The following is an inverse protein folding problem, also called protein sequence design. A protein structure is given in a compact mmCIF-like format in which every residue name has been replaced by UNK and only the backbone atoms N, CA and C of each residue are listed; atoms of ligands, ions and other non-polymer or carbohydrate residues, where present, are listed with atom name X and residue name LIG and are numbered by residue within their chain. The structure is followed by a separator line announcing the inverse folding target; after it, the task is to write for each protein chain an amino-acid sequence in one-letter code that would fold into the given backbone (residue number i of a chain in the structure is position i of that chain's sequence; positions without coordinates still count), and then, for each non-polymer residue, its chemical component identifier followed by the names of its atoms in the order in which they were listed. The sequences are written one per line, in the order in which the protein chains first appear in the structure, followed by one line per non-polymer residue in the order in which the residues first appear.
data_IF_800869915606
#
_entry.id   IF_800869915606
#
_cell.length_a   1.000
_cell.length_b   1.000
_cell.length_c   1.000
_cell.angle_alpha   90.00
_cell.angle_beta   90.00
_cell.angle_gamma   90.00
#
_symmetry.space_group_name_H-M   'P 1'
#
loop_
_entity.id
_entity.type
_entity.pdbx_description
1 polymer ?
#
# COMPACT_ATOMS: atom_id res chain seq x y z
N UNK A 1 30.85 52.88 17.91
CA UNK A 1 30.38 51.97 19.07
C UNK A 1 29.10 52.03 19.47
N UNK A 2 28.31 51.14 19.25
CA UNK A 2 26.92 51.38 19.83
C UNK A 2 26.68 49.73 20.77
N UNK A 3 26.57 49.79 21.79
CA UNK A 3 26.24 48.40 22.28
C UNK A 3 24.79 48.30 22.43
N UNK A 4 24.16 47.25 21.85
CA UNK A 4 22.66 46.72 22.04
C UNK A 4 22.96 45.70 23.47
N UNK A 5 22.13 46.49 24.48
CA UNK A 5 21.51 45.44 25.84
C UNK A 5 20.69 44.57 25.04
N UNK A 6 20.80 43.00 25.83
CA UNK A 6 19.57 42.10 25.48
C UNK A 6 19.18 42.19 26.56
N UNK A 7 18.26 42.07 26.68
CA UNK A 7 17.06 41.64 27.83
C UNK A 7 16.95 39.71 28.12
N UNK A 8 17.47 39.63 29.63
CA UNK A 8 16.95 38.16 29.78
C UNK A 8 15.35 37.87 30.16
N UNK A 9 15.58 36.58 29.24
CA UNK A 9 14.07 35.43 29.29
C UNK A 9 13.72 35.10 30.36
N UNK A 10 12.58 35.59 31.01
CA UNK A 10 11.60 34.89 32.22
C UNK A 10 12.14 33.25 31.86
N UNK A 11 12.14 32.74 33.00
CA UNK A 11 11.35 31.31 33.38
C UNK A 11 9.95 31.46 33.50
N UNK A 12 9.11 30.04 32.58
CA UNK A 12 7.67 30.21 33.22
C UNK A 12 8.01 29.09 34.08
N UNK A 13 7.40 29.31 35.37
CA UNK A 13 7.15 27.99 36.28
C UNK A 13 6.64 27.47 35.88
N UNK A 14 6.42 26.12 35.89
CA UNK A 14 4.89 25.28 35.68
C UNK A 14 4.43 24.90 37.33
N UNK A 15 3.58 24.59 37.11
CA UNK A 15 2.65 24.66 38.51
C UNK A 15 2.39 23.02 38.65
N UNK A 16 3.19 22.68 40.21
CA UNK A 16 3.45 21.47 40.33
C UNK A 16 2.15 20.31 40.46
N UNK A 17 1.76 19.39 40.25
CA UNK A 17 0.65 18.74 40.39
C UNK A 17 0.71 17.53 41.23
N UNK A 18 0.38 18.01 42.89
CA UNK A 18 0.17 17.02 43.86
C UNK A 18 -0.34 16.00 43.33
N UNK A 19 -0.11 14.10 43.14
CA UNK A 19 -0.77 13.46 43.51
C UNK A 19 -0.79 12.73 44.93
N UNK A 20 -1.88 12.76 45.29
CA UNK A 20 -2.09 12.72 46.74
C UNK A 20 -2.39 11.13 46.86
N UNK A 21 -1.92 10.53 47.90
CA UNK A 21 -1.94 8.94 48.01
C UNK A 21 -3.31 8.11 47.80
N UNK A 22 -3.06 6.64 46.99
CA UNK A 22 -3.58 5.79 47.71
C UNK A 22 -2.99 4.95 48.45
N UNK A 23 -3.32 4.20 49.47
CA UNK A 23 -3.20 3.04 50.19
C UNK A 23 -3.85 1.50 50.08
N UNK A 24 -3.43 0.71 49.50
CA UNK A 24 -3.47 -0.87 50.12
C UNK A 24 -4.44 -1.39 48.98
N UNK A 25 -3.92 -3.12 48.91
CA UNK A 25 -4.93 -3.85 48.36
C UNK A 25 -4.12 -5.31 47.82
N UNK A 26 -3.63 -5.65 48.72
CA UNK A 26 -4.02 -7.31 49.02
C UNK A 26 -3.25 -8.45 47.67
N UNK A 27 -1.99 -9.03 46.89
CA UNK A 27 -1.54 -9.61 46.45
C UNK A 27 -1.99 -11.39 47.25
N UNK A 28 -2.68 -11.40 46.21
CA UNK A 28 -3.36 -12.86 46.17
C UNK A 28 -2.42 -13.65 45.32
N UNK A 29 -1.73 -14.32 45.34
CA UNK A 29 -1.09 -15.59 45.08
C UNK A 29 -2.21 -16.79 44.67
N UNK A 30 -2.59 -17.28 43.14
CA UNK A 30 -3.79 -17.94 42.37
C UNK A 30 -2.48 -19.31 42.60
N UNK A 31 -2.73 -20.02 42.99
CA UNK A 31 -2.02 -21.59 42.94
C UNK A 31 -2.80 -21.97 41.45
N UNK A 32 -1.63 -22.45 40.55
CA UNK A 32 -1.68 -23.25 39.38
C UNK A 32 -2.30 -24.89 40.13
N UNK A 33 -3.27 -25.15 39.20
CA UNK A 33 -3.92 -26.28 39.63
C UNK A 33 -3.39 -27.27 38.63
N UNK A 34 -2.63 -28.23 38.19
CA UNK A 34 -2.26 -29.18 36.95
C UNK A 34 -3.42 -30.08 36.69
N UNK A 35 -3.59 -30.49 35.74
CA UNK A 35 -4.66 -31.64 34.83
C UNK A 35 -5.86 -31.35 34.24
N UNK A 36 -5.63 -31.26 32.74
CA UNK A 36 -6.16 -31.51 32.15
C UNK A 36 -5.44 -32.74 30.94
N UNK A 37 -6.17 -33.53 30.91
CA UNK A 37 -6.15 -34.89 30.08
C UNK A 37 -5.18 -34.13 28.15
N UNK A 38 -4.56 -35.29 27.97
CA UNK A 38 -4.03 -35.27 26.25
C UNK A 38 -5.19 -36.16 25.64
N UNK A 39 -6.04 -35.55 24.77
CA UNK A 39 -6.94 -36.47 24.27
C UNK A 39 -6.68 -36.65 22.60
N UNK A 40 -6.42 -37.36 22.08
CA UNK A 40 -5.55 -37.66 20.61
C UNK A 40 -6.70 -37.98 19.56
N UNK A 41 -6.23 -38.10 18.20
CA UNK A 41 -6.90 -38.51 17.35
C UNK A 41 -7.69 -37.54 16.59
N UNK A 42 -6.70 -36.93 15.47
CA UNK A 42 -7.64 -37.26 14.16
C UNK A 42 -9.07 -36.94 13.88
N UNK A 43 -9.48 -36.22 12.56
CA UNK A 43 -10.39 -36.04 12.08
C UNK A 43 -11.98 -35.37 12.25
N UNK A 44 -11.87 -34.14 11.95
CA UNK A 44 -12.97 -33.42 11.27
C UNK A 44 -12.66 -32.73 10.33
N UNK A 45 -13.28 -33.05 8.74
CA UNK A 45 -13.42 -32.64 7.74
C UNK A 45 -14.15 -31.40 7.75
N UNK A 46 -13.77 -30.52 6.54
CA UNK A 46 -14.63 -29.52 5.88
C UNK A 46 -15.89 -28.73 7.03
N UNK A 47 -15.43 -27.05 6.81
CA UNK A 47 -15.93 -26.52 7.06
C UNK A 47 -15.65 -24.96 7.10
N UNK A 48 -15.31 -24.07 6.09
CA UNK A 48 -14.70 -22.57 6.09
C UNK A 48 -13.84 -22.55 4.61
N UNK A 49 -15.23 -22.58 3.80
CA UNK A 49 -14.31 -21.88 2.86
C UNK A 49 -14.49 -19.98 2.97
N UNK A 50 -13.06 -19.76 3.25
CA UNK A 50 -13.59 -17.93 3.53
C UNK A 50 -13.57 -17.41 2.14
N UNK A 51 -14.94 -17.10 1.67
CA UNK A 51 -14.78 -15.80 0.49
C UNK A 51 -13.59 -15.21 0.62
N UNK A 52 -12.27 -15.44 -0.04
CA UNK A 52 -11.08 -14.46 0.15
C UNK A 52 -12.00 -14.01 -1.40
N UNK A 53 -11.45 -12.30 -1.84
CA UNK A 53 -11.67 -11.92 -2.97
C UNK A 53 -10.73 -12.68 -4.19
N UNK A 54 -11.04 -13.56 -4.94
CA UNK A 54 -11.00 -14.38 -5.90
C UNK A 54 -10.44 -13.04 -7.06
N UNK A 55 -9.28 -12.59 -7.95
CA UNK A 55 -9.28 -12.06 -8.94
C UNK A 55 -10.47 -12.62 -9.93
N UNK A 56 -11.12 -12.37 -10.54
CA UNK A 56 -12.29 -12.48 -11.00
C UNK A 56 -11.42 -13.31 -12.96
N UNK A 57 -11.85 -14.66 -12.94
CA UNK A 57 -11.48 -15.04 -14.51
C UNK A 57 -11.86 -14.29 -15.55
N UNK A 58 -10.57 -13.78 -16.81
CA UNK A 58 -11.51 -13.03 -17.52
C UNK A 58 -12.15 -13.93 -18.94
N UNK A 59 -13.21 -13.47 -18.86
CA UNK A 59 -13.94 -14.39 -20.38
C UNK A 59 -13.14 -13.40 -21.30
N UNK A 60 -12.64 -13.45 -22.25
CA UNK A 60 -11.81 -13.69 -23.86
C UNK A 60 -12.43 -12.17 -24.43
N UNK A 61 -13.42 -11.58 -24.20
CA UNK A 61 -13.73 -10.63 -24.70
C UNK A 61 -13.43 -9.33 -23.72
N UNK A 62 -12.59 -8.66 -23.98
CA UNK A 62 -11.95 -7.46 -23.79
C UNK A 62 -10.42 -7.08 -24.02
N UNK A 63 -10.25 -7.40 -25.55
CA UNK A 63 -9.00 -6.77 -26.40
C UNK A 63 -9.26 -5.35 -26.46
N UNK A 64 -9.22 -4.51 -25.46
CA UNK A 64 -9.39 -3.09 -25.75
C UNK A 64 -8.78 -2.58 -26.95
N UNK A 65 -9.23 -2.09 -27.78
CA UNK A 65 -8.79 -1.49 -29.00
C UNK A 65 -7.94 -0.05 -28.28
N UNK A 66 -6.89 0.23 -28.70
CA UNK A 66 -5.96 1.50 -28.31
C UNK A 66 -6.64 2.90 -29.43
N UNK A 67 -7.55 3.16 -28.43
CA UNK A 67 -8.15 4.64 -28.85
C UNK A 67 -7.73 5.59 -28.49
N UNK A 68 -7.23 6.48 -28.92
CA UNK A 68 -6.26 7.84 -27.93
C UNK A 68 -6.38 7.75 -26.93
N UNK A 69 -5.30 6.89 -25.77
CA UNK A 69 -4.78 7.03 -25.01
C UNK A 69 -3.47 8.28 -24.87
N UNK A 70 -2.83 8.47 -25.58
CA UNK A 70 -1.77 9.24 -25.85
C UNK A 70 -2.13 11.01 -25.52
N UNK A 71 -3.42 11.22 -25.54
CA UNK A 71 -3.85 12.74 -25.80
C UNK A 71 -4.69 12.82 -24.55
N UNK A 72 -5.03 11.38 -23.55
CA UNK A 72 -5.34 11.38 -22.36
C UNK A 72 -4.35 11.28 -21.53
N UNK A 73 -3.11 11.30 -21.49
CA UNK A 73 -2.39 11.02 -20.62
C UNK A 73 -1.85 11.84 -19.78
N UNK A 74 -2.14 11.64 -18.26
CA UNK A 74 -1.77 13.06 -17.03
C UNK A 74 -0.93 13.47 -16.81
N UNK A 75 0.67 12.65 -17.33
CA UNK A 75 1.72 13.25 -17.52
C UNK A 75 2.93 12.97 -18.74
N UNK A 76 3.67 13.62 -18.91
CA UNK A 76 4.58 13.18 -19.85
C UNK A 76 5.56 11.86 -19.55
N UNK A 77 5.66 11.35 -18.81
CA UNK A 77 5.86 10.33 -18.36
C UNK A 77 5.08 9.00 -19.37
N UNK A 78 3.95 9.27 -18.54
CA UNK A 78 3.14 8.25 -19.41
C UNK A 78 3.23 8.43 -20.89
N UNK A 79 2.92 9.18 -21.15
CA UNK A 79 2.68 9.81 -22.80
C UNK A 79 3.78 9.16 -23.52
N UNK A 80 5.33 9.26 -22.66
CA UNK A 80 6.22 8.23 -23.34
C UNK A 80 6.25 7.00 -23.26
N UNK A 81 5.55 6.28 -22.08
CA UNK A 81 5.47 4.61 -22.14
C UNK A 81 4.25 4.59 -23.02
N UNK A 82 3.58 5.47 -23.38
CA UNK A 82 2.07 4.80 -24.74
C UNK A 82 2.91 4.81 -25.63
N UNK A 83 3.60 5.74 -25.99
CA UNK A 83 4.48 6.21 -27.15
C UNK A 83 5.12 4.99 -27.59
N UNK A 84 5.79 4.34 -26.35
CA UNK A 84 6.54 3.15 -27.02
C UNK A 84 6.01 1.63 -26.81
N UNK A 85 4.80 1.69 -25.87
CA UNK A 85 4.05 0.36 -26.16
C UNK A 85 3.18 0.37 -28.10
N UNK A 86 2.71 1.68 -28.41
CA UNK A 86 1.86 1.66 -29.65
C UNK A 86 3.24 1.23 -30.81
N UNK A 87 4.66 1.98 -30.33
CA UNK A 87 5.35 1.77 -31.50
C UNK A 87 5.86 -0.01 -31.25
N UNK A 88 5.81 -0.50 -30.57
CA UNK A 88 5.83 -1.78 -30.13
C UNK A 88 4.55 -2.64 -30.53
N UNK A 89 3.37 -1.94 -30.76
CA UNK A 89 2.16 -2.58 -31.53
C UNK A 89 1.54 -3.46 -29.90
N UNK A 90 1.81 -3.11 -29.19
CA UNK A 90 1.72 -3.98 -27.24
C UNK A 90 0.21 -3.29 -27.13
N UNK A 91 -1.03 -4.39 -27.33
CA UNK A 91 -2.39 -3.72 -26.72
C UNK A 91 -2.28 -3.23 -25.02
N UNK A 92 -2.51 -2.46 -24.92
CA UNK A 92 -3.25 -2.07 -23.62
C UNK A 92 -4.45 -1.19 -23.19
N UNK A 93 -4.97 -1.41 -21.90
CA UNK A 93 -6.07 -0.45 -21.57
C UNK A 93 -5.31 1.23 -20.81
N UNK A 94 -5.97 1.83 -20.85
CA UNK A 94 -5.11 2.94 -19.84
C UNK A 94 -6.21 3.25 -19.04
N UNK A 95 -6.28 3.40 -18.06
CA UNK A 95 -7.09 4.05 -16.69
C UNK A 95 -8.59 3.07 -16.86
N UNK A 96 -8.50 1.42 -16.97
CA UNK A 96 -9.64 0.95 -16.98
C UNK A 96 -10.53 0.72 -16.01
N UNK A 97 -9.85 0.69 -14.98
CA UNK A 97 -10.93 0.33 -13.85
C UNK A 97 -10.87 0.99 -12.68
N UNK A 98 -11.38 1.44 -11.87
CA UNK A 98 -11.66 1.80 -10.51
C UNK A 98 -11.80 1.19 -9.34
N UNK A 99 -10.85 0.44 -9.09
CA UNK A 99 -11.15 -0.48 -7.77
C UNK A 99 -11.21 -0.01 -6.56
N UNK A 100 -12.39 -0.34 -6.05
CA UNK A 100 -12.40 -0.12 -4.37
C UNK A 100 -10.95 -0.40 -3.51
N UNK A 101 -10.48 0.39 -3.01
CA UNK A 101 -9.49 -0.03 -1.47
C UNK A 101 -9.66 0.82 -0.38
N UNK A 102 -9.41 -0.51 0.73
CA UNK A 102 -9.60 0.52 2.54
C UNK A 102 -8.69 0.77 2.35
N UNK A 103 -8.15 2.06 3.07
CA UNK A 103 -6.89 2.51 3.40
C UNK A 103 -7.06 3.25 4.94
N UNK A 104 -5.90 2.21 5.69
CA UNK A 104 -6.15 2.93 7.39
C UNK A 104 -5.79 4.28 6.99
N UNK A 105 -6.49 4.85 8.00
CA UNK A 105 -6.07 6.71 8.35
C UNK A 105 -4.99 6.65 9.39
N UNK A 106 -4.43 7.05 9.05
CA UNK A 106 -2.55 7.22 10.05
C UNK A 106 -2.87 8.38 10.83
N UNK A 107 -2.59 7.79 12.24
CA UNK A 107 -2.49 7.90 13.79
C UNK A 107 -4.29 8.20 14.34
N UNK A 108 -5.06 8.08 13.69
CA UNK A 108 -6.42 8.00 13.54
C UNK A 108 -6.84 6.65 14.93
N UNK A 109 -7.44 6.69 16.04
CA UNK A 109 -8.30 5.86 16.63
C UNK A 109 -9.33 6.11 16.32
N UNK A 110 -10.47 4.90 16.86
CA UNK A 110 -11.73 5.14 17.16
C UNK A 110 -12.01 5.15 18.84
N UNK A 111 -12.94 6.22 19.44
CA UNK A 111 -12.92 7.24 20.88
C UNK A 111 -13.42 5.78 21.36
N UNK A 112 -14.18 5.07 20.93
CA UNK A 112 -14.95 4.22 21.57
C UNK A 112 -14.37 2.54 22.11
N UNK A 113 -13.51 2.25 20.89
CA UNK A 113 -12.74 0.74 21.21
C UNK A 113 -11.09 1.19 20.92
N UNK A 114 -11.43 2.01 20.48
CA UNK A 114 -9.53 2.06 20.43
C UNK A 114 -9.00 1.63 18.60
N UNK A 115 -9.88 1.30 18.23
CA UNK A 115 -9.51 1.01 17.06
C UNK A 115 -9.12 1.70 15.74
N UNK A 116 -7.96 0.73 14.78
CA UNK A 116 -7.51 1.83 13.61
C UNK A 116 -8.95 2.14 12.58
N UNK A 117 -8.80 3.38 12.49
CA UNK A 117 -10.06 3.98 11.15
C UNK A 117 -9.61 3.82 10.44
N UNK A 118 -10.30 2.95 9.34
CA UNK A 118 -9.84 2.92 8.03
C UNK A 118 -10.93 3.81 7.08
N UNK A 119 -10.84 3.97 6.15
CA UNK A 119 -11.67 4.99 4.93
C UNK A 119 -11.48 4.34 3.79
N UNK A 120 -12.52 4.28 3.42
CA UNK A 120 -12.43 3.54 1.65
C UNK A 120 -12.28 4.67 0.34
N UNK A 121 -12.09 4.40 -0.35
CA UNK A 121 -11.66 5.30 -1.54
C UNK A 121 -11.56 4.28 -2.65
N UNK A 122 -10.98 4.92 -4.10
CA UNK A 122 -10.92 4.18 -5.11
C UNK A 122 -9.41 4.49 -5.78
N UNK A 123 -8.98 2.97 -6.40
CA UNK A 123 -7.81 3.19 -7.14
C UNK A 123 -7.67 3.07 -8.24
N UNK A 124 -7.16 3.52 -8.90
CA UNK A 124 -7.00 3.65 -10.38
C UNK A 124 -5.61 3.04 -10.63
N UNK A 125 -5.23 2.32 -11.61
CA UNK A 125 -4.13 1.93 -12.17
C UNK A 125 -3.78 2.21 -13.16
N UNK A 126 -2.64 2.96 -14.28
CA UNK A 126 -2.58 3.50 -14.98
C UNK A 126 -3.09 2.80 -16.29
N UNK A 127 -2.09 1.44 -16.45
CA UNK A 127 -1.96 0.60 -17.33
C UNK A 127 -2.35 -1.34 -17.15
N UNK A 128 -3.32 -1.35 -17.67
CA UNK A 128 -4.18 -2.86 -18.05
C UNK A 128 -3.36 -3.60 -19.14
N UNK A 129 -2.78 -4.98 -19.11
CA UNK A 129 -2.50 -6.07 -19.76
C UNK A 129 -3.44 -7.06 -19.59
N UNK A 130 -3.37 -8.56 -20.48
CA UNK A 130 -4.01 -9.33 -20.20
C UNK A 130 -2.59 -10.49 -20.33
N UNK A 131 -2.67 -10.94 -19.42
CA UNK A 131 -1.07 -11.93 -19.63
C UNK A 131 -1.56 -13.70 -18.90
N UNK A 132 -0.95 -13.93 -19.97
CA UNK A 132 -1.64 -16.08 -19.52
C UNK A 132 -2.89 -16.02 -19.23
N UNK A 133 -3.87 -15.18 -19.70
CA UNK A 133 -5.53 -15.21 -19.50
C UNK A 133 -5.96 -14.17 -18.27
N UNK A 134 -5.32 -13.88 -17.29
CA UNK A 134 -5.58 -12.89 -16.07
C UNK A 134 -4.97 -11.22 -16.88
N UNK A 135 -5.85 -10.45 -15.66
CA UNK A 135 -5.26 -8.91 -15.90
C UNK A 135 -3.56 -9.05 -15.21
N UNK A 136 -3.40 -8.28 -15.57
CA UNK A 136 -1.48 -7.52 -15.03
C UNK A 136 -1.99 -5.81 -15.46
N UNK A 137 -1.64 -5.43 -14.03
CA UNK A 137 -1.69 -4.09 -14.17
C UNK A 137 -0.16 -3.29 -14.02
N UNK A 138 -0.14 -2.08 -14.74
CA UNK A 138 1.21 -1.69 -14.48
C UNK A 138 1.15 -0.13 -13.91
N UNK A 139 1.68 0.58 -12.84
CA UNK A 139 1.58 1.72 -12.66
C UNK A 139 2.85 2.35 -13.18
N UNK A 140 3.10 3.59 -13.63
CA UNK A 140 4.00 4.73 -14.12
C UNK A 140 4.08 5.23 -12.94
N UNK A 141 5.16 5.71 -12.19
CA UNK A 141 5.59 6.47 -11.04
C UNK A 141 6.69 7.49 -11.13
N UNK A 142 6.34 8.39 -11.34
CA UNK A 142 7.57 10.11 -10.91
C UNK A 142 7.75 9.71 -9.38
N UNK A 143 7.23 10.40 -8.71
CA UNK A 143 7.18 10.75 -7.66
C UNK A 143 5.92 10.08 -6.76
N UNK A 144 6.80 9.73 -5.67
CA UNK A 144 6.18 8.39 -4.56
C UNK A 144 6.01 9.37 -3.12
N UNK A 145 5.16 9.68 -3.23
CA UNK A 145 4.73 10.62 -1.85
C UNK A 145 4.18 9.27 -0.70
N UNK A 146 4.33 9.93 0.39
CA UNK A 146 3.81 9.22 1.71
C UNK A 146 2.10 8.57 1.78
N UNK A 147 1.75 9.35 0.84
CA UNK A 147 0.46 8.93 0.61
C UNK A 147 0.02 8.28 -0.70
N UNK A 148 0.73 8.21 -1.49
CA UNK A 148 0.69 7.00 -2.70
C UNK A 148 1.45 5.90 -2.62
N UNK A 149 2.81 6.09 -1.49
CA UNK A 149 2.83 4.52 -0.70
C UNK A 149 1.76 3.98 -0.01
N UNK A 150 0.47 4.17 0.97
CA UNK A 150 -0.38 3.83 1.36
C UNK A 150 -1.00 3.30 0.45
N UNK A 151 -1.38 3.98 -0.58
CA UNK A 151 -2.45 3.56 -1.73
C UNK A 151 -1.84 2.48 -2.33
N UNK A 152 -0.56 2.08 -2.57
CA UNK A 152 -0.45 1.53 -3.54
C UNK A 152 0.20 0.18 -2.44
N UNK A 153 0.79 0.21 -1.25
CA UNK A 153 0.65 -0.97 -0.63
C UNK A 153 -1.11 -1.69 0.05
N UNK A 154 -1.78 -0.95 -0.17
CA UNK A 154 -3.44 -1.29 0.30
C UNK A 154 -3.90 -1.85 -1.02
N UNK A 155 -3.61 -1.57 -2.45
CA UNK A 155 -4.03 -1.85 -3.59
C UNK A 155 -3.26 -3.46 -3.80
N UNK A 156 -1.85 -3.04 -3.34
CA UNK A 156 -1.26 -4.51 -3.46
C UNK A 156 -1.58 -5.71 -2.54
N UNK A 157 -2.01 -5.22 -1.07
CA UNK A 157 -2.46 -6.05 -0.28
C UNK A 157 -3.83 -6.91 -0.49
N UNK A 158 -5.07 -6.26 -1.11
CA UNK A 158 -6.09 -6.24 -1.32
C UNK A 158 -6.41 -7.02 -2.39
N UNK A 159 -5.50 -6.94 -3.53
CA UNK A 159 -6.06 -7.29 -4.92
C UNK A 159 -4.99 -8.10 -5.79
N UNK A 160 -3.44 -8.31 -5.37
CA UNK A 160 -2.16 -8.70 -6.13
C UNK A 160 -1.71 -9.36 -5.13
N UNK A 161 -2.12 -9.72 -3.97
CA UNK A 161 -1.52 -10.66 -3.62
C UNK A 161 -1.42 -11.94 -3.83
N UNK A 162 -1.34 -13.64 -2.70
CA UNK A 162 -1.22 -14.36 -3.34
C UNK A 162 -3.12 -14.69 -3.97
N UNK A 163 -3.13 -15.15 -5.35
CA UNK A 163 -4.56 -15.53 -5.87
C UNK A 163 -4.60 -14.33 -6.93
N UNK A 164 -4.30 -13.12 -5.99
CA UNK A 164 -4.80 -12.04 -7.27
C UNK A 164 -4.15 -11.71 -8.48
N UNK A 165 -4.88 -10.10 -8.95
CA UNK A 165 -4.50 -9.76 -10.29
C UNK A 165 -2.78 -9.71 -10.09
N UNK A 166 -1.97 -9.06 -11.36
CA UNK A 166 -0.85 -9.60 -11.29
C UNK A 166 -0.62 -7.87 -11.34
N UNK A 167 0.62 -7.17 -10.87
CA UNK A 167 1.12 -6.23 -10.63
C UNK A 167 2.12 -5.56 -10.35
N UNK A 168 2.81 -4.60 -10.97
CA UNK A 168 4.00 -3.97 -11.11
C UNK A 168 4.49 -2.61 -11.53
N UNK A 169 4.94 -1.85 -10.58
CA UNK A 169 5.28 -0.67 -10.75
C UNK A 169 6.52 0.37 -11.42
N UNK A 170 6.62 0.47 -12.75
CA UNK A 170 7.50 1.21 -13.56
C UNK A 170 7.31 2.76 -13.06
N UNK A 171 9.06 2.76 -12.40
CA UNK A 171 9.56 4.24 -11.71
C UNK A 171 9.96 4.85 -12.86
N UNK A 172 9.79 6.05 -13.12
CA UNK A 172 10.52 7.43 -14.13
C UNK A 172 12.32 6.95 -13.46
N UNK A 173 12.64 6.97 -12.11
CA UNK A 173 13.93 6.73 -11.32
C UNK A 173 13.73 6.76 -10.12
N UNK A 174 15.07 5.56 -10.05
CA UNK A 174 15.13 5.25 -8.47
C UNK A 174 15.59 6.03 -7.88
N UNK A 175 14.61 7.11 -7.40
CA UNK A 175 14.77 8.44 -6.22
C UNK A 175 15.17 7.99 -4.79
N UNK A 176 15.36 8.81 -3.79
CA UNK A 176 14.67 8.21 -2.70
C UNK A 176 13.79 8.91 -2.31
N UNK A 177 13.04 8.20 -1.03
CA UNK A 177 11.47 8.40 -0.73
C UNK A 177 11.47 9.57 0.07
N UNK A 178 12.58 10.00 0.84
CA UNK A 178 12.61 11.04 1.65
C UNK A 178 13.81 11.83 1.79
N UNK A 179 14.33 13.27 1.89
CA UNK A 179 15.36 13.99 2.16
C UNK A 179 16.53 13.59 2.64
N UNK A 180 16.09 12.46 3.69
CA UNK A 180 16.99 11.79 4.79
C UNK A 180 17.71 10.51 4.41
N UNK A 181 17.71 10.25 2.85
CA UNK A 181 18.14 9.02 1.69
C UNK A 181 18.35 7.66 2.72
N UNK A 182 17.06 7.33 3.33
CA UNK A 182 17.38 6.17 4.25
C UNK A 182 16.96 5.04 3.27
N UNK A 183 15.78 4.95 2.21
CA UNK A 183 15.48 4.08 1.37
C UNK A 183 15.33 4.91 0.30
N UNK A 184 15.44 4.23 -1.20
CA UNK A 184 15.10 4.87 -2.37
C UNK A 184 13.26 3.68 -2.47
N UNK A 185 13.11 3.57 -3.48
CA UNK A 185 11.64 3.80 -4.43
C UNK A 185 11.76 1.96 -4.68
N UNK A 186 13.34 1.58 -4.94
CA UNK A 186 13.37 -0.44 -4.81
C UNK A 186 13.60 -0.74 -3.54
N UNK A 187 13.83 -0.54 -2.22
CA UNK A 187 14.15 -0.81 -1.68
C UNK A 187 12.13 -0.90 -0.60
N UNK A 188 11.77 0.22 -0.74
CA UNK A 188 10.31 0.02 -0.79
C UNK A 188 9.32 -0.92 -1.40
N UNK A 189 10.01 -0.89 -2.59
CA UNK A 189 8.81 -2.34 -3.58
C UNK A 189 9.09 -3.46 -2.93
N UNK A 190 10.68 -3.88 -3.41
CA UNK A 190 11.60 -4.91 -2.02
C UNK A 190 10.89 -5.62 -1.22
N UNK A 191 10.81 -4.39 -0.01
CA UNK A 191 10.12 -4.59 1.37
C UNK A 191 8.82 -4.96 1.17
N UNK A 192 7.74 -4.78 0.20
CA UNK A 192 6.63 -5.39 -0.05
C UNK A 192 6.70 -6.31 -0.83
N UNK A 193 7.44 -7.02 -1.57
CA UNK A 193 7.49 -8.23 -2.57
C UNK A 193 6.74 -7.48 -4.01
N UNK A 194 6.95 -5.84 -4.32
CA UNK A 194 6.11 -5.88 -5.71
C UNK A 194 7.09 -5.41 -6.49
N UNK A 195 6.62 -6.58 -7.27
CA UNK A 195 7.61 -6.22 -9.03
C UNK A 195 7.70 -4.75 -9.68
N UNK A 196 9.09 -4.37 -9.58
CA UNK A 196 9.46 -2.96 -10.36
C UNK A 196 10.26 -3.23 -11.04
N UNK A 197 10.61 -1.71 -11.73
CA UNK A 197 11.16 -1.86 -12.67
C UNK A 197 11.86 -0.21 -13.12
N UNK A 198 12.62 0.53 -13.43
CA UNK A 198 13.12 1.68 -14.01
C UNK A 198 13.11 2.16 -15.33
N UNK A 199 12.44 2.85 -15.75
CA UNK A 199 12.71 3.58 -17.00
C UNK A 199 11.59 3.86 -17.69
N UNK A 200 11.44 4.29 -18.72
CA UNK A 200 10.31 4.58 -19.70
C UNK A 200 9.42 3.11 -20.25
N UNK A 201 10.48 2.20 -20.48
CA UNK A 201 9.91 1.19 -21.47
C UNK A 201 9.56 0.02 -20.16
N UNK A 202 8.01 -0.50 -20.55
CA UNK A 202 7.29 -1.59 -19.89
C UNK A 202 8.76 -3.12 -20.02
N UNK A 203 8.53 -3.93 -19.27
CA UNK A 203 9.47 -4.90 -19.22
C UNK A 203 9.05 -6.06 -19.70
N UNK A 204 9.42 -6.67 -21.01
CA UNK A 204 8.56 -7.96 -22.22
C UNK A 204 8.25 -8.67 -21.32
N UNK A 205 9.08 -9.46 -20.01
CA UNK A 205 8.57 -10.29 -18.86
C UNK A 205 7.10 -9.82 -18.38
N UNK A 206 6.81 -8.53 -18.17
CA UNK A 206 5.58 -8.39 -17.72
C UNK A 206 4.00 -8.28 -19.31
N UNK A 207 4.58 -8.54 -20.08
CA UNK A 207 3.73 -8.34 -20.85
C UNK A 207 3.24 -9.68 -21.69
N UNK A 208 4.26 -10.58 -21.44
CA UNK A 208 3.69 -12.02 -22.07
C UNK A 208 3.09 -13.05 -20.78
#
# INVERSE_FOLDING_TARGET
MLQVRRKPRGRRDRPRYERGGNVGGVSKRVRAKPGAKRVSLRAAKRAGRAAGNRAPRVSAKAAGRAVDAAGRARSGFERRIMADLEARGIAYAYEPDALKIVIPVARVRCQACGEAVTRVTRYTPDFRFVRGGNWFYVEAKGKLTPHERRRLAAFWEQWCGEGGYGFAVLFQRNNWLTAGKKKRYSDWAEELGIPWAVGERIPEEWLQ
#
